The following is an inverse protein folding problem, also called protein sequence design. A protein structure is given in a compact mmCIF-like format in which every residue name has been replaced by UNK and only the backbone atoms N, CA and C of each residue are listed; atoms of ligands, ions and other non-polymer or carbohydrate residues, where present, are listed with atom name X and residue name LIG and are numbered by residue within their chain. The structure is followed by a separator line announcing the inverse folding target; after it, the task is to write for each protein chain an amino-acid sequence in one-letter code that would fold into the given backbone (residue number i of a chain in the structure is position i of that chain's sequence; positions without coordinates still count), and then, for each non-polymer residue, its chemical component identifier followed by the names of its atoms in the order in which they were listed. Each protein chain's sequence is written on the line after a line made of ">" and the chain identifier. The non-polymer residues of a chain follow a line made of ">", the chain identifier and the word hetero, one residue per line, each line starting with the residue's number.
data_IF_556273656745
#
_entry.id   IF_556273656745
#
_cell.length_a   1.000
_cell.length_b   1.000
_cell.length_c   1.000
_cell.angle_alpha   90.00
_cell.angle_beta   90.00
_cell.angle_gamma   90.00
#
_symmetry.space_group_name_H-M   'P 1'
#
loop_
_entity.id
_entity.type
_entity.pdbx_description
1 polymer ?
2 non-polymer ?
3 non-polymer ?
4 non-polymer ?
5 water ?
#
# COMPACT_ATOMS: atom_id res chain seq x y z
N UNK A 10 -21.09 5.08 -15.77
CA UNK A 10 -19.80 5.73 -15.57
C UNK A 10 -19.07 4.70 -14.69
N UNK A 11 -18.61 3.69 -15.42
CA UNK A 11 -17.93 2.58 -14.83
C UNK A 11 -16.70 3.08 -14.07
N UNK A 12 -15.93 4.02 -14.65
CA UNK A 12 -14.71 4.45 -13.99
C UNK A 12 -15.04 5.15 -12.65
N UNK A 13 -16.16 5.87 -12.64
CA UNK A 13 -16.56 6.57 -11.43
C UNK A 13 -16.96 5.59 -10.36
N UNK A 14 -17.66 4.51 -10.72
CA UNK A 14 -18.07 3.49 -9.70
C UNK A 14 -16.79 2.86 -9.11
N UNK A 15 -15.79 2.58 -9.96
CA UNK A 15 -14.56 2.00 -9.46
C UNK A 15 -13.85 2.96 -8.50
N UNK A 16 -13.81 4.24 -8.89
CA UNK A 16 -13.07 5.21 -8.03
C UNK A 16 -13.76 5.40 -6.71
N UNK A 17 -15.09 5.47 -6.76
CA UNK A 17 -15.88 5.65 -5.52
C UNK A 17 -15.75 4.47 -4.54
N UNK A 18 -15.73 3.25 -5.09
CA UNK A 18 -15.63 2.05 -4.29
C UNK A 18 -14.24 2.01 -3.66
N UNK A 19 -13.21 2.29 -4.47
CA UNK A 19 -11.83 2.37 -3.99
C UNK A 19 -11.70 3.45 -2.89
N UNK A 20 -12.21 4.65 -3.13
CA UNK A 20 -12.17 5.72 -2.11
C UNK A 20 -12.86 5.29 -0.84
N UNK A 21 -14.00 4.63 -0.97
CA UNK A 21 -14.78 4.22 0.25
C UNK A 21 -13.95 3.20 1.03
N UNK A 22 -13.30 2.25 0.34
CA UNK A 22 -12.55 1.21 1.03
C UNK A 22 -11.32 1.85 1.72
N UNK A 23 -10.59 2.68 1.00
CA UNK A 23 -9.46 3.37 1.66
C UNK A 23 -9.89 4.30 2.82
N UNK A 24 -11.08 4.88 2.74
CA UNK A 24 -11.61 5.73 3.87
C UNK A 24 -11.83 4.85 5.06
N UNK A 25 -12.40 3.67 4.80
CA UNK A 25 -12.70 2.75 5.91
C UNK A 25 -11.40 2.23 6.58
N UNK A 26 -10.42 1.88 5.75
CA UNK A 26 -9.13 1.46 6.31
C UNK A 26 -8.51 2.64 7.07
N UNK A 27 -8.54 3.84 6.51
CA UNK A 27 -7.96 5.01 7.21
C UNK A 27 -8.66 5.22 8.54
N UNK A 28 -9.99 5.05 8.57
CA UNK A 28 -10.75 5.08 9.86
C UNK A 28 -10.28 4.02 10.86
N UNK A 29 -10.14 2.77 10.41
CA UNK A 29 -9.72 1.72 11.35
C UNK A 29 -8.29 1.82 11.79
N UNK A 30 -7.47 2.55 11.02
CA UNK A 30 -6.09 2.75 11.35
C UNK A 30 -5.81 4.10 12.11
N UNK A 31 -6.87 4.90 12.35
CA UNK A 31 -6.74 6.30 12.73
C UNK A 31 -6.04 6.50 14.11
N UNK A 32 -6.03 5.44 14.91
CA UNK A 32 -5.44 5.48 16.27
C UNK A 32 -3.92 5.46 16.19
N UNK A 33 -3.40 5.07 15.03
CA UNK A 33 -1.95 4.83 14.92
C UNK A 33 -1.19 6.12 14.63
N UNK A 34 -1.93 7.19 14.36
CA UNK A 34 -1.31 8.53 14.08
C UNK A 34 -0.48 8.54 12.80
N UNK A 35 -0.82 7.67 11.85
CA UNK A 35 -0.01 7.59 10.62
C UNK A 35 -0.75 8.30 9.54
N UNK A 36 -0.60 9.61 9.54
CA UNK A 36 -1.41 10.50 8.77
C UNK A 36 -0.89 10.57 7.36
N UNK A 37 -1.62 11.31 6.54
CA UNK A 37 -1.47 11.27 5.08
C UNK A 37 -1.34 9.80 4.68
N UNK A 38 -0.68 9.54 3.57
CA UNK A 38 -0.75 8.16 3.10
C UNK A 38 0.06 7.17 3.98
N UNK A 39 0.62 7.60 5.11
CA UNK A 39 1.83 6.95 5.63
C UNK A 39 1.66 5.47 5.93
N UNK A 40 0.48 5.10 6.41
CA UNK A 40 0.23 3.70 6.72
C UNK A 40 0.23 2.81 5.45
N UNK A 41 -0.09 3.42 4.32
CA UNK A 41 -0.18 2.75 3.01
C UNK A 41 1.21 2.47 2.38
N UNK A 42 2.17 3.33 2.68
CA UNK A 42 3.58 3.06 2.44
C UNK A 42 4.05 1.85 3.27
N UNK A 43 3.80 1.84 4.61
CA UNK A 43 4.10 0.72 5.50
C UNK A 43 3.46 -0.55 5.00
N UNK A 44 2.20 -0.44 4.58
CA UNK A 44 1.50 -1.66 4.19
C UNK A 44 2.19 -2.23 2.96
N UNK A 45 2.54 -1.37 2.00
CA UNK A 45 3.19 -1.84 0.79
C UNK A 45 4.61 -2.38 1.03
N UNK A 46 5.33 -1.77 1.97
CA UNK A 46 6.62 -2.32 2.37
C UNK A 46 6.46 -3.69 2.98
N UNK A 47 5.42 -3.86 3.77
CA UNK A 47 5.21 -5.12 4.48
C UNK A 47 4.93 -6.23 3.47
N UNK A 48 4.33 -5.83 2.35
CA UNK A 48 3.79 -6.82 1.40
C UNK A 48 4.71 -7.25 0.29
N UNK A 49 5.74 -6.48 0.03
CA UNK A 49 6.69 -6.98 -0.94
C UNK A 49 7.92 -7.60 -0.30
N UNK A 50 8.49 -8.65 -0.90
CA UNK A 50 9.70 -9.20 -0.21
C UNK A 50 10.97 -8.42 -0.51
N UNK A 51 11.07 -7.90 -1.73
CA UNK A 51 12.17 -7.01 -2.08
C UNK A 51 12.01 -5.68 -1.36
N UNK A 52 13.13 -5.01 -1.13
CA UNK A 52 13.14 -3.66 -0.60
C UNK A 52 13.11 -2.74 -1.80
N UNK A 53 12.06 -1.89 -1.93
CA UNK A 53 11.92 -1.09 -3.13
C UNK A 53 12.82 0.13 -3.15
N UNK A 54 13.08 0.66 -4.33
CA UNK A 54 13.67 1.98 -4.38
C UNK A 54 12.52 2.96 -4.13
N UNK A 55 12.83 4.25 -4.00
CA UNK A 55 11.79 5.29 -3.83
C UNK A 55 10.86 5.34 -5.02
N UNK A 56 11.45 5.20 -6.21
CA UNK A 56 10.73 5.14 -7.48
C UNK A 56 9.72 3.98 -7.55
N UNK A 57 10.10 2.82 -7.04
CA UNK A 57 9.23 1.65 -7.04
C UNK A 57 8.06 1.82 -6.07
N UNK A 58 8.38 2.39 -4.91
CA UNK A 58 7.39 2.54 -3.85
C UNK A 58 6.33 3.60 -4.22
N UNK A 59 6.77 4.65 -4.89
CA UNK A 59 5.90 5.74 -5.29
C UNK A 59 4.88 5.19 -6.31
N UNK A 60 5.40 4.49 -7.33
CA UNK A 60 4.58 3.74 -8.29
C UNK A 60 3.46 2.98 -7.58
N UNK A 61 3.81 2.09 -6.66
CA UNK A 61 2.82 1.18 -6.11
C UNK A 61 1.88 1.78 -5.07
N UNK A 62 2.38 2.74 -4.29
CA UNK A 62 1.60 3.42 -3.27
C UNK A 62 0.63 4.42 -3.91
N UNK A 63 1.11 4.99 -5.02
CA UNK A 63 0.31 5.71 -6.00
C UNK A 63 0.47 7.20 -5.94
N UNK A 64 1.69 7.66 -5.70
CA UNK A 64 1.93 9.03 -5.28
C UNK A 64 3.17 9.45 -6.04
N UNK A 65 3.29 10.76 -6.29
CA UNK A 65 4.48 11.37 -6.91
C UNK A 65 5.68 11.20 -5.98
N UNK A 66 6.89 11.16 -6.56
CA UNK A 66 8.13 11.02 -5.80
C UNK A 66 8.37 12.00 -4.67
N UNK A 67 8.34 13.31 -4.96
CA UNK A 67 8.40 14.34 -3.89
C UNK A 67 7.38 14.20 -2.74
N UNK A 68 6.17 13.73 -3.06
CA UNK A 68 5.20 13.43 -2.04
C UNK A 68 5.70 12.28 -1.22
N UNK A 69 6.16 11.21 -1.87
CA UNK A 69 6.67 10.06 -1.08
C UNK A 69 7.86 10.52 -0.18
N UNK A 70 8.73 11.39 -0.67
CA UNK A 70 9.90 11.78 0.14
C UNK A 70 9.46 12.34 1.49
N UNK A 71 8.43 13.19 1.49
CA UNK A 71 7.83 13.71 2.74
C UNK A 71 7.23 12.64 3.62
N UNK A 72 6.42 11.73 3.05
CA UNK A 72 5.88 10.59 3.75
C UNK A 72 6.97 9.78 4.38
N UNK A 73 8.04 9.54 3.61
CA UNK A 73 9.15 8.73 4.11
C UNK A 73 9.85 9.47 5.29
N UNK A 74 10.03 10.80 5.18
CA UNK A 74 10.68 11.57 6.30
C UNK A 74 9.90 11.33 7.60
N UNK A 75 8.58 11.38 7.49
CA UNK A 75 7.72 11.07 8.60
C UNK A 75 7.95 9.70 9.19
N UNK A 76 7.97 8.66 8.36
CA UNK A 76 8.10 7.34 8.86
C UNK A 76 9.54 7.13 9.44
N UNK A 77 10.51 7.72 8.77
CA UNK A 77 11.95 7.58 9.16
C UNK A 77 12.16 8.28 10.53
N UNK A 78 11.54 9.45 10.67
CA UNK A 78 11.55 10.17 11.96
C UNK A 78 11.02 9.33 13.13
N UNK A 79 10.07 8.45 12.84
CA UNK A 79 9.45 7.58 13.83
C UNK A 79 10.22 6.23 13.96
N UNK A 80 11.36 6.11 13.26
CA UNK A 80 12.17 4.90 13.36
C UNK A 80 11.52 3.66 12.71
N UNK A 81 10.62 3.89 11.76
CA UNK A 81 9.86 2.79 11.12
C UNK A 81 10.52 2.31 9.81
N UNK A 82 11.22 3.23 9.14
CA UNK A 82 11.94 2.86 7.94
C UNK A 82 13.38 3.37 7.96
N UNK A 83 14.23 2.74 7.15
CA UNK A 83 15.59 3.24 6.82
C UNK A 83 15.76 3.25 5.33
N UNK A 84 16.61 4.17 4.85
CA UNK A 84 17.02 4.16 3.44
C UNK A 84 18.45 3.69 3.35
N UNK A 85 18.65 2.53 2.71
CA UNK A 85 19.88 1.71 2.81
C UNK A 85 20.29 1.16 1.45
N UNK A 86 21.57 0.79 1.32
CA UNK A 86 22.08 0.05 0.16
C UNK A 86 21.86 -1.41 0.47
N UNK A 87 21.49 -2.18 -0.54
CA UNK A 87 21.11 -3.57 -0.28
C UNK A 87 21.96 -4.62 -1.02
N UNK A 88 22.80 -4.17 -1.95
CA UNK A 88 23.70 -5.10 -2.65
C UNK A 88 24.97 -4.38 -3.07
N UNK A 89 25.99 -5.19 -3.38
CA UNK A 89 27.25 -4.76 -3.98
C UNK A 89 27.01 -3.99 -5.29
N UNK A 90 25.89 -4.29 -5.95
CA UNK A 90 25.44 -3.65 -7.22
C UNK A 90 24.04 -3.08 -7.10
N UNK A 91 23.61 -2.80 -5.87
CA UNK A 91 22.40 -2.01 -5.64
C UNK A 91 22.74 -1.04 -4.52
N UNK A 92 23.39 0.02 -4.97
CA UNK A 92 23.99 1.03 -4.13
C UNK A 92 23.07 2.21 -3.87
N UNK A 93 22.02 2.37 -4.70
CA UNK A 93 20.97 3.35 -4.48
C UNK A 93 20.30 3.04 -3.15
N UNK A 94 19.57 4.01 -2.65
CA UNK A 94 18.90 3.81 -1.38
C UNK A 94 17.62 3.00 -1.66
N UNK A 95 17.45 1.95 -0.84
CA UNK A 95 16.27 1.13 -0.85
C UNK A 95 15.59 1.33 0.49
N UNK A 96 14.27 1.20 0.49
CA UNK A 96 13.53 1.54 1.70
C UNK A 96 13.30 0.24 2.42
N UNK A 97 13.72 0.17 3.66
CA UNK A 97 13.63 -1.05 4.41
C UNK A 97 12.86 -0.76 5.71
N UNK A 98 12.03 -1.70 6.14
CA UNK A 98 11.43 -1.61 7.46
C UNK A 98 12.42 -1.93 8.55
N UNK A 99 12.17 -1.37 9.72
CA UNK A 99 12.92 -1.70 10.91
C UNK A 99 12.19 -2.73 11.78
N UNK A 100 12.93 -3.44 12.63
CA UNK A 100 12.36 -4.30 13.67
C UNK A 100 11.30 -3.56 14.51
N UNK A 101 11.54 -2.29 14.83
CA UNK A 101 10.54 -1.47 15.52
C UNK A 101 9.23 -1.50 14.81
N UNK A 102 9.26 -1.53 13.48
CA UNK A 102 8.04 -1.41 12.72
C UNK A 102 7.19 -2.67 12.82
N UNK A 103 7.75 -3.80 13.29
CA UNK A 103 6.99 -5.07 13.11
C UNK A 103 5.74 -5.15 13.95
N UNK A 104 5.72 -4.68 15.21
CA UNK A 104 4.42 -4.79 15.92
C UNK A 104 3.40 -3.89 15.24
N UNK A 105 3.90 -2.83 14.62
CA UNK A 105 3.04 -1.93 13.92
C UNK A 105 2.45 -2.56 12.66
N UNK A 106 3.30 -3.07 11.77
CA UNK A 106 2.83 -3.73 10.55
C UNK A 106 1.90 -4.89 10.87
N UNK A 107 2.23 -5.67 11.90
CA UNK A 107 1.29 -6.77 12.26
C UNK A 107 -0.14 -6.24 12.52
N UNK A 108 -0.25 -5.14 13.28
CA UNK A 108 -1.52 -4.54 13.56
C UNK A 108 -2.19 -3.98 12.31
N UNK A 109 -1.45 -3.31 11.47
CA UNK A 109 -1.98 -2.77 10.22
C UNK A 109 -2.50 -3.89 9.30
N UNK A 110 -1.74 -4.98 9.18
CA UNK A 110 -2.24 -6.08 8.36
C UNK A 110 -3.49 -6.73 8.94
N UNK A 111 -3.55 -6.88 10.25
CA UNK A 111 -4.69 -7.50 10.88
C UNK A 111 -5.92 -6.60 10.59
N UNK A 112 -5.70 -5.29 10.71
CA UNK A 112 -6.86 -4.37 10.49
C UNK A 112 -7.26 -4.34 9.01
N UNK A 113 -6.28 -4.38 8.10
CA UNK A 113 -6.57 -4.43 6.67
C UNK A 113 -7.33 -5.76 6.31
N UNK A 114 -6.94 -6.88 6.93
CA UNK A 114 -7.70 -8.13 6.78
C UNK A 114 -9.13 -8.00 7.29
N UNK A 115 -9.32 -7.31 8.40
CA UNK A 115 -10.68 -7.10 8.91
C UNK A 115 -11.55 -6.31 7.89
N UNK A 116 -11.00 -5.23 7.35
CA UNK A 116 -11.78 -4.41 6.39
C UNK A 116 -12.11 -5.31 5.17
N UNK A 117 -11.12 -6.08 4.72
CA UNK A 117 -11.31 -6.97 3.50
C UNK A 117 -12.40 -7.97 3.78
N UNK A 118 -12.34 -8.64 4.93
CA UNK A 118 -13.44 -9.53 5.36
C UNK A 118 -14.81 -8.83 5.32
N UNK A 119 -14.90 -7.66 5.93
CA UNK A 119 -16.18 -7.05 6.03
C UNK A 119 -16.70 -6.51 4.68
N UNK A 120 -15.85 -5.92 3.87
CA UNK A 120 -16.32 -5.34 2.60
C UNK A 120 -16.70 -6.46 1.58
N UNK A 121 -16.14 -7.65 1.76
CA UNK A 121 -16.46 -8.82 0.86
C UNK A 121 -17.67 -9.57 1.34
N UNK A 122 -18.29 -9.09 2.45
CA UNK A 122 -19.49 -9.81 2.93
C UNK A 122 -20.54 -9.97 1.86
N UNK A 123 -21.02 -11.23 1.73
CA UNK A 123 -22.14 -11.45 0.78
C UNK A 123 -21.68 -11.68 -0.65
N UNK A 124 -20.38 -11.55 -0.90
CA UNK A 124 -19.89 -11.67 -2.32
C UNK A 124 -19.25 -13.05 -2.45
N UNK A 125 -19.78 -13.81 -3.41
CA UNK A 125 -19.41 -15.12 -3.78
C UNK A 125 -17.94 -15.17 -4.21
N UNK A 126 -17.22 -16.24 -3.84
CA UNK A 126 -15.84 -16.40 -4.18
C UNK A 126 -15.68 -16.38 -5.73
N UNK A 127 -16.60 -17.00 -6.43
CA UNK A 127 -16.48 -17.02 -7.92
C UNK A 127 -16.62 -15.65 -8.52
N UNK A 128 -17.58 -14.92 -7.97
CA UNK A 128 -17.80 -13.56 -8.46
C UNK A 128 -16.64 -12.60 -8.12
N UNK A 129 -16.05 -12.76 -6.93
CA UNK A 129 -14.84 -12.05 -6.58
C UNK A 129 -13.76 -12.33 -7.66
N UNK A 130 -13.57 -13.61 -7.95
CA UNK A 130 -12.55 -13.99 -8.94
C UNK A 130 -12.78 -13.38 -10.30
N UNK A 131 -14.05 -13.37 -10.73
CA UNK A 131 -14.43 -12.79 -11.99
C UNK A 131 -14.15 -11.29 -11.95
N UNK A 132 -14.55 -10.64 -10.84
CA UNK A 132 -14.33 -9.18 -10.67
C UNK A 132 -12.82 -8.88 -10.82
N UNK A 133 -11.97 -9.66 -10.17
CA UNK A 133 -10.54 -9.49 -10.28
C UNK A 133 -10.04 -9.65 -11.68
N UNK A 134 -10.55 -10.63 -12.43
CA UNK A 134 -10.11 -10.80 -13.84
C UNK A 134 -10.51 -9.57 -14.69
N UNK A 135 -11.70 -9.03 -14.50
CA UNK A 135 -12.09 -7.78 -15.21
C UNK A 135 -11.12 -6.65 -14.88
N UNK A 136 -10.90 -6.40 -13.57
CA UNK A 136 -9.93 -5.36 -13.17
C UNK A 136 -8.52 -5.58 -13.74
N UNK A 137 -8.04 -6.84 -13.76
CA UNK A 137 -6.70 -7.12 -14.30
C UNK A 137 -6.62 -6.77 -15.79
N UNK A 138 -7.70 -7.00 -16.55
CA UNK A 138 -7.71 -6.66 -18.00
C UNK A 138 -7.73 -5.18 -18.19
N UNK A 139 -8.52 -4.49 -17.37
CA UNK A 139 -8.53 -3.00 -17.45
C UNK A 139 -7.13 -2.51 -17.17
N UNK A 140 -6.53 -2.97 -16.07
CA UNK A 140 -5.15 -2.56 -15.83
C UNK A 140 -4.15 -2.88 -16.95
N UNK A 141 -4.27 -4.06 -17.56
CA UNK A 141 -3.35 -4.39 -18.69
C UNK A 141 -3.62 -3.48 -19.84
N UNK A 142 -4.90 -3.14 -20.07
CA UNK A 142 -5.24 -2.23 -21.19
C UNK A 142 -4.58 -0.88 -20.95
N UNK A 143 -4.54 -0.52 -19.69
CA UNK A 143 -3.93 0.79 -19.35
C UNK A 143 -2.43 0.72 -19.43
N UNK A 144 -1.86 -0.39 -19.02
CA UNK A 144 -0.40 -0.52 -18.86
C UNK A 144 0.22 -0.80 -20.20
N UNK A 145 -0.52 -1.52 -21.04
CA UNK A 145 -0.20 -1.65 -22.45
C UNK A 145 -0.68 -0.42 -23.28
N UNK A 146 -0.54 0.78 -22.72
CA UNK A 146 -0.76 2.04 -23.49
C UNK A 146 0.48 2.61 -24.23
X LIG B 1 -15.04 -5.89 -10.58
X LIG C 1 -7.86 3.76 14.93
X LIG D 1 3.06 -2.95 -2.80
X LIG E 1 -6.31 -4.79 0.72
X LIG E 1 -7.10 -5.88 0.21
X LIG E 1 -7.05 -3.53 0.81
X LIG E 1 -5.26 -4.62 -0.27
X LIG E 1 -5.77 -5.19 2.06
#
# INVERSE_FOLDING_TARGET
>A
GHMAQTDKHYFGTLLAQTSRAWRAELDRRLSHLGLSQARWLVLLHLARHRDSPTQRELAQSVGVEGPTLARLLDGLESQGLVRRLAVAEDRRAKHIVLTPKADVLIADIEAIAASVRNDVLTGIDESEQALCQQVLLRILANLENR
>B hetero
1 HG HG
>C hetero
1 ZN ZN
>D hetero
1 ZN ZN
>E hetero
1 SO4 S O1 O2 O3 O4
#
